data_IF_317896533639
#
_entry.id   IF_317896533639
#
_cell.length_a   1.000
_cell.length_b   1.000
_cell.length_c   1.000
_cell.angle_alpha   90.00
_cell.angle_beta   90.00
_cell.angle_gamma   90.00
#
_symmetry.space_group_name_H-M   'P 1'
#
loop_
_entity.id
_entity.type
_entity.pdbx_description
1 polymer ?
#
# COMPACT_ATOMS: atom_id res chain seq x y z
N UNK A 1 -7.41 2.54 4.22
CA UNK A 1 -8.66 3.06 4.37
C UNK A 1 -10.17 2.99 4.01
N UNK A 2 -11.37 2.97 4.18
CA UNK A 2 -12.50 2.46 3.42
C UNK A 2 -12.99 3.86 3.43
N UNK A 3 -13.80 3.71 2.09
CA UNK A 3 -14.35 4.83 0.94
C UNK A 3 -15.74 4.02 0.68
N UNK A 4 -16.83 4.91 1.43
CA UNK A 4 -18.30 4.25 1.54
C UNK A 4 -19.56 5.48 0.72
N UNK A 5 -18.56 6.62 0.30
CA UNK A 5 -19.37 7.75 0.09
C UNK A 5 -18.53 8.76 -1.14
N UNK A 6 -19.72 9.57 -1.70
CA UNK A 6 -18.39 10.33 -2.31
C UNK A 6 -17.97 11.83 -1.65
N UNK A 7 -16.66 12.32 -1.75
CA UNK A 7 -16.67 13.54 -1.13
C UNK A 7 -15.04 13.73 -1.36
N UNK A 8 -14.53 14.34 -0.95
CA UNK A 8 -13.26 15.51 -1.21
C UNK A 8 -12.06 14.27 -0.49
N UNK A 9 -11.26 14.30 -1.08
CA UNK A 9 -10.07 13.54 -0.65
C UNK A 9 -9.11 14.26 0.19
N UNK A 10 -8.60 14.18 1.14
CA UNK A 10 -7.58 14.98 2.28
C UNK A 10 -6.46 15.57 1.21
N UNK A 11 -6.05 16.49 1.01
CA UNK A 11 -5.21 17.29 0.27
C UNK A 11 -4.07 17.05 1.81
N UNK A 12 -2.98 17.02 1.02
CA UNK A 12 -1.70 16.72 2.25
C UNK A 12 -0.70 17.32 1.60
N UNK A 13 -0.36 18.66 1.92
CA UNK A 13 1.16 19.66 1.08
C UNK A 13 2.26 19.04 1.64
N UNK A 14 3.01 19.06 0.52
CA UNK A 14 4.37 18.73 0.84
C UNK A 14 4.51 17.07 1.72
N UNK A 15 3.75 16.13 1.00
CA UNK A 15 3.34 14.70 1.14
C UNK A 15 3.91 13.75 -0.21
N UNK A 16 4.36 12.89 -0.68
CA UNK A 16 3.97 12.35 -1.75
C UNK A 16 3.23 11.01 -1.43
N UNK A 17 2.40 11.04 -2.47
CA UNK A 17 1.31 9.95 -1.78
C UNK A 17 1.03 8.73 -2.88
N UNK A 18 0.93 7.33 -2.57
CA UNK A 18 0.62 6.09 -3.13
C UNK A 18 -0.92 5.50 -2.82
N UNK A 19 -1.33 5.33 -3.70
CA UNK A 19 -2.40 4.43 -3.42
C UNK A 19 -2.58 3.55 -3.92
N UNK A 20 -3.60 2.13 -3.58
CA UNK A 20 -3.61 0.86 -4.01
C UNK A 20 -5.11 0.41 -4.08
N UNK A 21 -5.94 0.18 -4.21
CA UNK A 21 -6.89 -0.62 -4.36
C UNK A 21 -6.85 -2.08 -3.35
N UNK A 22 -7.04 -2.25 -1.96
CA UNK A 22 -6.97 -3.84 -1.75
C UNK A 22 -8.21 -4.51 -1.97
N UNK A 23 -9.63 -4.13 -1.79
CA UNK A 23 -10.88 -4.78 -2.40
C UNK A 23 -12.03 -3.97 -2.34
N UNK A 24 -12.94 -4.34 -2.67
CA UNK A 24 -14.00 -3.56 -3.54
C UNK A 24 -14.48 -3.19 -4.75
N UNK A 25 -14.77 -2.37 -5.16
CA UNK A 25 -15.62 -2.01 -6.55
C UNK A 25 -14.54 -0.78 -7.29
N UNK A 26 -13.74 -0.13 -6.43
CA UNK A 26 -12.67 0.85 -6.42
C UNK A 26 -13.51 2.03 -6.24
N UNK A 27 -12.78 3.32 -6.76
CA UNK A 27 -12.59 4.31 -6.48
C UNK A 27 -12.61 5.53 -7.65
N UNK A 28 -13.29 6.89 -8.17
CA UNK A 28 -12.60 7.20 -9.08
C UNK A 28 -12.12 8.75 -8.47
N UNK A 29 -11.10 9.14 -8.77
CA UNK A 29 -10.42 9.78 -8.27
C UNK A 29 -9.74 10.97 -9.44
N UNK A 30 -10.18 12.54 -8.84
CA UNK A 30 -10.57 13.70 -10.33
C UNK A 30 -9.81 15.05 -9.38
N UNK A 31 -9.74 15.94 -10.59
CA UNK A 31 -9.16 17.23 -10.02
C UNK A 31 -8.50 17.59 -11.38
N UNK A 32 -8.26 19.32 -11.48
CA UNK A 32 -7.74 19.83 -12.54
C UNK A 32 -6.29 19.01 -13.22
N UNK A 33 -6.54 18.36 -14.00
CA UNK A 33 -5.20 17.60 -14.76
C UNK A 33 -5.33 16.14 -14.51
N UNK A 34 -6.42 15.38 -13.51
CA UNK A 34 -6.52 14.12 -13.12
C UNK A 34 -7.53 13.57 -13.03
N UNK A 35 -7.49 12.65 -14.00
CA UNK A 35 -8.60 11.27 -13.87
C UNK A 35 -8.41 10.18 -13.65
N UNK A 36 -8.41 9.49 -12.77
CA UNK A 36 -7.80 8.55 -12.74
C UNK A 36 -8.71 6.93 -11.67
N UNK A 37 -8.97 6.17 -12.16
CA UNK A 37 -9.80 5.03 -12.15
C UNK A 37 -8.79 4.33 -10.85
N UNK A 38 -9.15 3.93 -9.61
CA UNK A 38 -8.52 2.89 -9.20
C UNK A 38 -9.37 1.84 -8.66
N UNK A 39 -9.83 1.11 -9.61
CA UNK A 39 -10.38 -0.03 -10.11
C UNK A 39 -9.77 -1.67 -10.18
N UNK A 40 -8.86 -1.55 -9.90
CA UNK A 40 -7.99 -2.37 -10.49
C UNK A 40 -7.16 -2.78 -8.87
N UNK A 41 -7.35 -4.07 -8.30
CA UNK A 41 -6.71 -4.12 -6.85
C UNK A 41 -5.75 -4.32 -7.15
N UNK A 42 -4.44 -4.16 -6.23
CA UNK A 42 -3.25 -4.34 -6.07
C UNK A 42 -2.18 -3.76 -7.51
N UNK A 43 -3.17 -1.96 -7.50
CA UNK A 43 -2.33 -1.70 -8.13
C UNK A 43 -1.40 -0.12 -7.82
N UNK A 44 -0.27 0.32 -7.39
CA UNK A 44 -0.21 1.31 -6.71
C UNK A 44 -0.76 2.72 -7.57
N UNK A 45 -0.89 3.66 -7.45
CA UNK A 45 -0.81 4.78 -8.48
C UNK A 45 -0.30 5.85 -7.59
N UNK A 46 0.59 6.47 -7.98
CA UNK A 46 1.36 7.89 -7.26
C UNK A 46 0.68 9.44 -8.02
N UNK A 47 0.60 10.40 -6.98
CA UNK A 47 0.25 11.78 -7.08
C UNK A 47 0.50 12.30 -5.98
N UNK A 48 0.65 13.68 -6.56
CA UNK A 48 1.34 14.66 -5.00
C UNK A 48 0.20 14.77 -4.52
N UNK A 49 0.66 14.48 -3.54
CA UNK A 49 0.02 14.90 -1.76
C UNK A 49 -1.23 16.05 -1.90
N UNK A 50 -0.69 17.06 -2.57
CA UNK A 50 -0.93 18.23 -2.40
C UNK A 50 -2.51 18.48 -3.04
N UNK A 51 -2.40 17.44 -4.14
CA UNK A 51 -3.58 17.69 -5.12
C UNK A 51 -5.34 17.76 -4.05
N UNK A 52 -6.06 18.30 -4.57
CA UNK A 52 -7.25 18.26 -3.93
C UNK A 52 -7.97 17.35 -4.48
N UNK A 53 -8.55 16.21 -4.73
CA UNK A 53 -9.24 15.29 -5.66
C UNK A 53 -10.67 15.25 -5.20
N UNK A 54 -11.73 14.94 -6.19
CA UNK A 54 -12.49 14.67 -5.32
C UNK A 54 -12.68 13.15 -5.77
N UNK A 55 -13.08 12.14 -4.71
CA UNK A 55 -13.41 11.24 -4.55
C UNK A 55 -14.58 10.54 -4.90
N UNK A 56 -14.99 9.81 -5.81
CA UNK A 56 -16.58 9.24 -5.95
C UNK A 56 -16.49 7.35 -6.37
N UNK A 57 -17.21 7.11 -5.18
CA UNK A 57 -17.09 5.49 -5.42
C UNK A 57 -17.85 5.12 -7.13
N UNK A 58 -17.34 3.77 -7.40
CA UNK A 58 -17.51 3.06 -8.65
C UNK A 58 -18.91 2.23 -8.12
N UNK A 59 -18.99 2.04 -7.57
CA UNK A 59 -20.18 1.01 -6.78
C UNK A 59 -20.08 0.94 -5.19
N UNK A 60 -20.45 0.18 -4.49
CA UNK A 60 -19.79 -0.15 -2.67
C UNK A 60 -18.53 0.18 -2.27
N UNK A 61 -18.49 -0.02 -1.03
CA UNK A 61 -17.81 0.19 -0.19
C UNK A 61 -16.36 -0.19 -0.86
N UNK A 62 -15.19 0.62 -0.86
CA UNK A 62 -14.04 0.31 -1.07
C UNK A 62 -12.81 0.53 -0.33
N UNK A 63 -11.65 -0.66 -0.04
CA UNK A 63 -10.88 -0.31 1.05
C UNK A 63 -9.28 -0.39 0.29
N UNK A 64 -8.66 0.97 0.76
CA UNK A 64 -7.34 1.02 -0.03
C UNK A 64 -5.77 1.12 0.87
N UNK A 65 -4.78 0.67 0.25
CA UNK A 65 -3.52 0.98 1.26
C UNK A 65 -2.77 1.93 0.64
N UNK A 66 -2.66 3.32 1.67
CA UNK A 66 -2.11 4.26 1.27
C UNK A 66 -0.55 4.25 2.06
N UNK A 67 0.30 4.48 1.33
CA UNK A 67 1.72 4.97 1.50
C UNK A 67 2.01 6.33 1.32
N UNK A 68 2.17 7.69 2.17
CA UNK A 68 2.17 8.80 2.29
C UNK A 68 3.70 8.69 2.84
N UNK A 69 4.41 9.57 1.86
CA UNK A 69 5.75 10.48 2.29
C UNK A 69 6.00 11.65 2.67
N UNK A 70 6.68 12.00 3.51
CA UNK A 70 6.90 13.43 3.28
C UNK A 70 8.02 14.05 2.63
N UNK A 71 7.47 14.57 1.88
CA UNK A 71 8.90 15.13 0.33
C UNK A 71 9.53 15.65 1.70
N UNK A 72 11.21 15.34 0.72
CA UNK A 72 12.25 15.91 1.03
C UNK A 72 12.97 15.22 2.97
N UNK A 73 12.25 14.45 3.06
CA UNK A 73 12.35 13.57 3.95
C UNK A 73 12.53 12.30 4.00
N UNK A 74 11.89 11.50 3.19
CA UNK A 74 11.88 10.19 2.88
C UNK A 74 11.34 9.91 1.17
N UNK A 75 11.52 8.64 0.80
CA UNK A 75 11.24 8.63 -0.33
C UNK A 75 11.10 7.02 0.19
N UNK A 76 10.44 6.45 -1.44
CA UNK A 76 10.05 4.92 -1.20
C UNK A 76 8.84 4.82 -2.54
N UNK A 77 8.04 3.54 -2.38
CA UNK A 77 7.26 2.99 -3.48
C UNK A 77 6.62 1.64 -2.51
N UNK A 78 5.71 1.75 -3.48
CA UNK A 78 4.77 0.67 -3.06
C UNK A 78 5.05 -0.56 -4.26
N UNK A 79 5.88 -1.72 -4.13
CA UNK A 79 5.44 -2.89 -4.91
C UNK A 79 5.02 -3.99 -4.53
N UNK A 80 4.29 -4.94 -5.50
CA UNK A 80 3.33 -6.24 -5.57
C UNK A 80 4.77 -7.29 -6.08
N UNK A 81 5.23 -7.94 -4.64
CA UNK A 81 5.94 -9.24 -4.64
C UNK A 81 5.40 -10.65 -4.44
N UNK A 82 5.59 -11.60 -4.87
CA UNK A 82 5.24 -12.83 -5.19
C UNK A 82 6.79 -13.35 -3.88
N UNK A 83 7.74 -13.26 -4.30
CA UNK A 83 9.23 -13.98 -4.26
C UNK A 83 9.70 -13.46 -2.92
N UNK A 84 10.70 -13.88 -2.33
CA UNK A 84 11.34 -13.86 -0.71
C UNK A 84 11.67 -12.17 -0.57
N UNK A 85 11.21 -11.44 0.05
CA UNK A 85 11.94 -10.20 -0.08
C UNK A 85 12.72 -10.21 1.35
N UNK A 86 13.85 -9.26 1.98
CA UNK A 86 14.41 -8.68 2.16
C UNK A 86 14.22 -7.33 3.37
N UNK A 87 12.92 -7.18 3.95
CA UNK A 87 12.19 -6.03 4.24
C UNK A 87 13.61 -5.96 5.68
N UNK A 88 13.77 -4.53 5.65
CA UNK A 88 14.97 -4.02 6.59
C UNK A 88 15.90 -3.45 6.16
N UNK A 89 15.97 -3.38 4.65
CA UNK A 89 17.46 -3.14 3.86
C UNK A 89 17.56 -2.05 4.09
N UNK A 90 16.31 -0.89 4.26
CA UNK A 90 16.28 0.77 4.42
C UNK A 90 16.10 0.93 5.69
N UNK A 91 16.37 2.05 6.05
CA UNK A 91 16.06 2.07 7.74
C UNK A 91 15.09 2.31 8.09
N UNK A 92 13.69 2.23 7.34
CA UNK A 92 11.91 1.85 7.61
C UNK A 92 11.49 1.87 6.75
N UNK A 93 10.08 0.86 6.85
CA UNK A 93 9.25 0.50 5.76
C UNK A 93 8.30 -0.31 6.44
N UNK A 94 6.92 -0.87 5.67
CA UNK A 94 6.12 -1.47 6.01
C UNK A 94 5.74 -2.29 4.93
N UNK A 95 5.06 -3.55 5.35
CA UNK A 95 4.74 -4.37 4.58
C UNK A 95 3.65 -5.09 4.79
N UNK A 96 2.31 -5.65 3.71
CA UNK A 96 1.07 -6.34 3.58
C UNK A 96 1.05 -7.45 3.25
N UNK A 97 0.95 -8.51 4.14
CA UNK A 97 0.07 -9.43 3.26
C UNK A 97 -1.29 -9.31 2.63
N UNK A 98 -0.80 -9.62 1.35
CA UNK A 98 -2.54 -9.83 0.43
C UNK A 98 -2.53 -10.52 -0.04
N UNK A 99 -2.09 -11.75 -0.20
CA UNK A 99 -2.15 -13.19 -0.32
C UNK A 99 -1.73 -14.04 0.23
N UNK A 100 -1.90 -15.51 0.11
CA UNK A 100 -1.36 -16.84 0.76
C UNK A 100 -0.54 -16.02 1.99
N UNK A 101 0.20 -17.20 2.95
CA UNK A 101 0.51 -16.91 4.20
C UNK A 101 2.12 -17.13 3.90
N UNK A 102 2.37 -15.64 4.62
CA UNK A 102 4.20 -15.35 4.43
C UNK A 102 4.55 -15.91 5.56
N UNK A 103 6.07 -15.91 5.29
CA UNK A 103 7.04 -16.78 6.73
C UNK A 103 8.31 -15.57 7.23
N UNK A 104 8.60 -15.58 8.58
CA UNK A 104 9.93 -15.00 8.63
C UNK A 104 11.12 -15.63 8.30
N UNK A 105 12.21 -15.27 9.16
CA UNK A 105 13.18 -16.50 9.47
C UNK A 105 12.88 -17.26 10.02
N UNK A 106 12.01 -17.06 11.43
CA UNK A 106 11.71 -17.61 12.72
C UNK A 106 10.82 -19.17 12.39
N UNK A 107 10.34 -18.86 11.14
CA UNK A 107 9.10 -19.69 10.66
C UNK A 107 7.61 -19.52 10.87
N UNK A 108 7.95 -18.15 11.61
CA UNK A 108 6.17 -17.27 11.95
C UNK A 108 5.45 -17.08 11.02
N UNK A 109 4.44 -17.32 11.23
CA UNK A 109 3.62 -17.48 9.71
C UNK A 109 2.28 -16.22 9.65
N UNK A 110 2.50 -15.14 8.82
CA UNK A 110 1.71 -14.35 8.61
C UNK A 110 0.44 -14.20 7.72
N UNK A 111 -1.03 -14.16 7.94
CA UNK A 111 -2.06 -14.59 6.73
C UNK A 111 -2.15 -12.93 5.94
N UNK A 112 -3.08 -13.32 5.52
CA UNK A 112 -3.74 -11.99 4.80
C UNK A 112 -4.11 -11.01 5.35
N UNK A 113 -4.06 -9.77 5.41
CA UNK A 113 -4.57 -8.42 6.02
C UNK A 113 -3.50 -8.35 7.48
N UNK A 114 -2.86 -9.28 7.39
CA UNK A 114 -0.82 -8.80 8.30
C UNK A 114 0.07 -7.93 8.17
N UNK A 115 -0.22 -6.80 8.59
CA UNK A 115 1.02 -6.10 8.36
C UNK A 115 1.99 -5.70 9.36
N UNK A 116 3.36 -5.49 9.05
CA UNK A 116 4.98 -5.44 9.37
C UNK A 116 5.15 -4.36 9.08
N UNK A 117 6.23 -3.94 9.93
CA UNK A 117 6.98 -2.58 9.92
C UNK A 117 8.37 -2.96 10.79
N UNK A 118 9.03 -2.07 10.36
CA UNK A 118 10.27 -1.72 10.77
C UNK A 118 11.32 -0.15 10.52
N UNK A 119 11.79 0.30 12.01
CA UNK A 119 12.19 1.74 11.63
C UNK A 119 13.89 1.43 12.21
N UNK A 120 14.34 3.15 12.50
CA UNK A 120 15.73 3.36 12.59
C UNK A 120 16.68 2.81 13.51
N UNK A 121 15.64 2.25 14.55
CA UNK A 121 16.42 1.51 15.90
C UNK A 121 15.82 0.50 15.95
N UNK A 122 16.74 -0.77 15.75
CA UNK A 122 16.81 -1.92 16.32
C UNK A 122 15.91 -3.08 15.05
N UNK A 123 16.55 -3.99 14.52
CA UNK A 123 16.32 -5.49 13.54
C UNK A 123 17.28 -5.80 13.04
N UNK A 124 16.91 -7.27 13.17
CA UNK A 124 17.96 -8.05 12.17
C UNK A 124 16.81 -8.03 10.84
N UNK A 125 17.64 -7.93 9.66
CA UNK A 125 16.76 -7.72 8.19
C UNK A 125 15.27 -8.80 8.45
N UNK A 126 14.40 -8.23 8.59
CA UNK A 126 13.35 -9.78 8.82
C UNK A 126 13.38 -10.00 7.30
N UNK A 127 13.70 -11.41 6.81
CA UNK A 127 13.29 -12.31 5.87
C UNK A 127 12.18 -12.43 5.54
N UNK A 128 11.40 -12.03 4.43
CA UNK A 128 9.59 -12.70 4.13
C UNK A 128 10.07 -13.78 3.30
N UNK A 129 9.36 -14.60 3.36
CA UNK A 129 9.38 -15.63 2.12
C UNK A 129 7.76 -16.37 2.31
N UNK A 130 7.09 -16.55 0.78
CA UNK A 130 5.91 -17.03 0.72
C UNK A 130 6.14 -18.55 1.20
N UNK A 131 5.32 -18.86 2.51
CA UNK A 131 4.84 -20.22 2.88
C UNK A 131 4.32 -21.36 1.64
N UNK A 132 3.66 -20.44 0.75
CA UNK A 132 3.17 -21.32 -0.53
C UNK A 132 3.09 -20.97 -1.56
N UNK A 133 4.21 -21.32 -2.89
CA UNK A 133 4.62 -20.49 -3.90
C UNK A 133 2.98 -19.96 -4.76
N UNK A 134 2.25 -20.54 -4.69
CA UNK A 134 0.67 -19.94 -5.63
C UNK A 134 0.19 -19.33 -5.22
N UNK A 135 0.36 -17.99 -5.68
CA UNK A 135 -1.05 -17.38 -5.71
C UNK A 135 -0.41 -16.03 -4.30
N UNK A 136 0.47 -16.35 -3.54
CA UNK A 136 1.41 -15.42 -2.54
C UNK A 136 1.49 -14.61 -3.04
N UNK A 137 0.97 -13.11 -2.11
CA UNK A 137 1.36 -11.71 -2.57
C UNK A 137 1.59 -10.89 -1.60
N UNK A 138 2.62 -9.90 -1.34
CA UNK A 138 3.25 -8.70 -0.55
C UNK A 138 2.96 -7.75 -0.88
N UNK A 139 2.38 -6.30 -0.22
CA UNK A 139 2.46 -4.97 -0.60
C UNK A 139 3.88 -4.88 -0.01
N UNK A 140 5.05 -4.47 -0.55
CA UNK A 140 6.54 -3.75 0.31
C UNK A 140 7.09 -2.25 -0.06
#
# INVERSE_FOLDING_TARGET
ATIDRAGPFSAYPGVDRQIMLLGGDGVHLSASGIDHRLDEPWRPWSFDGAAALDCTPLGGASTDFNLMLRRGAWQGTIEIVSDSVQPGSTPAGVCLVLAGTWRDGAGEGYPPGHGLWWGEAQGQPLQLAPGDARGAALAW
#
